data_IF_516348910323
#
_entry.id   IF_516348910323
#
_cell.length_a   1.000
_cell.length_b   1.000
_cell.length_c   1.000
_cell.angle_alpha   90.00
_cell.angle_beta   90.00
_cell.angle_gamma   90.00
#
_symmetry.space_group_name_H-M   'P 1'
#
loop_
_entity.id
_entity.type
_entity.pdbx_description
1 polymer ?
#
# COMPACT_ATOMS: atom_id res chain seq x y z
N UNK A 1 -21.39 -18.18 -1.40
CA UNK A 1 -20.29 -17.52 -2.16
C UNK A 1 -19.30 -18.17 -3.06
N UNK A 2 -19.44 -19.76 -3.14
CA UNK A 2 -18.53 -20.35 -4.15
C UNK A 2 -18.95 -19.97 -5.44
N UNK A 3 -20.00 -20.10 -5.74
CA UNK A 3 -21.01 -19.44 -7.42
C UNK A 3 -20.18 -18.74 -8.18
N UNK A 4 -19.78 -17.40 -7.10
CA UNK A 4 -19.67 -16.01 -7.81
C UNK A 4 -18.04 -15.82 -8.59
N UNK A 5 -17.01 -16.99 -7.28
CA UNK A 5 -16.02 -16.89 -7.82
C UNK A 5 -15.84 -17.96 -9.10
N UNK A 6 -16.69 -18.80 -9.30
CA UNK A 6 -16.61 -20.13 -10.78
C UNK A 6 -16.91 -19.35 -11.86
N UNK A 7 -18.01 -18.30 -11.56
CA UNK A 7 -17.80 -17.23 -12.63
C UNK A 7 -17.02 -16.21 -13.29
N UNK A 8 -16.22 -15.92 -12.11
CA UNK A 8 -15.19 -14.62 -12.65
C UNK A 8 -14.06 -15.76 -13.08
N UNK A 9 -13.77 -16.79 -12.47
CA UNK A 9 -12.57 -17.79 -13.45
C UNK A 9 -12.82 -18.22 -14.84
N UNK A 10 -14.32 -18.51 -15.12
CA UNK A 10 -14.28 -18.25 -16.50
C UNK A 10 -14.79 -17.63 -17.22
N UNK A 11 -15.02 -16.31 -16.51
CA UNK A 11 -14.76 -15.08 -17.92
C UNK A 11 -12.95 -14.92 -17.66
N UNK A 12 -12.48 -14.83 -16.86
CA UNK A 12 -11.25 -14.87 -17.51
C UNK A 12 -10.41 -15.90 -18.14
N UNK A 13 -10.91 -16.69 -18.13
CA UNK A 13 -10.70 -18.02 -19.15
C UNK A 13 -11.09 -17.80 -20.73
N UNK A 14 -12.18 -16.77 -20.88
CA UNK A 14 -12.47 -16.64 -22.48
C UNK A 14 -11.79 -15.31 -22.70
N UNK A 15 -11.39 -14.56 -21.94
CA UNK A 15 -10.22 -13.22 -22.05
C UNK A 15 -9.11 -13.59 -21.85
N UNK A 16 -8.67 -14.47 -21.05
CA UNK A 16 -7.36 -14.89 -21.15
C UNK A 16 -6.16 -14.59 -22.50
N UNK A 17 -6.57 -14.94 -23.47
CA UNK A 17 -5.53 -14.99 -24.59
C UNK A 17 -5.54 -12.85 -24.87
N UNK A 18 -6.94 -12.32 -24.92
CA UNK A 18 -6.52 -10.91 -24.74
C UNK A 18 -5.61 -10.32 -23.56
N UNK A 19 -6.09 -10.62 -22.94
CA UNK A 19 -5.75 -10.35 -21.47
C UNK A 19 -3.62 -10.92 -21.47
N UNK A 20 -3.14 -11.71 -22.18
CA UNK A 20 -2.19 -12.22 -21.97
C UNK A 20 -1.42 -11.15 -23.01
N UNK A 21 -1.80 -10.83 -24.05
CA UNK A 21 -1.47 -9.67 -25.23
C UNK A 21 -1.11 -8.34 -24.45
N UNK A 22 -1.43 -7.63 -23.04
CA UNK A 22 -0.90 -6.83 -22.52
C UNK A 22 0.45 -6.89 -21.34
N UNK A 23 0.81 -8.54 -21.75
CA UNK A 23 2.05 -8.37 -21.14
C UNK A 23 3.25 -7.83 -21.80
N UNK A 24 3.72 -8.50 -23.31
CA UNK A 24 4.83 -7.21 -24.08
C UNK A 24 4.71 -6.16 -23.58
N UNK A 25 3.56 -5.44 -23.80
CA UNK A 25 3.18 -4.09 -23.68
C UNK A 25 3.61 -3.44 -22.37
N UNK A 26 3.18 -4.00 -21.27
CA UNK A 26 3.83 -3.58 -19.87
C UNK A 26 5.04 -4.12 -19.61
N UNK A 27 6.01 -5.00 -20.35
CA UNK A 27 7.33 -5.18 -20.28
C UNK A 27 7.75 -3.99 -21.18
N UNK A 28 7.40 -3.76 -22.17
CA UNK A 28 8.37 -2.93 -23.62
C UNK A 28 7.95 -1.20 -22.39
N UNK A 29 6.66 -0.97 -21.89
CA UNK A 29 6.60 0.19 -21.36
C UNK A 29 7.38 0.44 -20.20
N UNK A 30 7.90 -0.65 -19.42
CA UNK A 30 8.54 -0.92 -17.86
C UNK A 30 9.76 -0.73 -18.50
N UNK A 31 10.71 -0.50 -19.40
CA UNK A 31 11.80 0.20 -19.78
C UNK A 31 12.47 -0.40 -18.62
N UNK A 32 12.91 -1.87 -18.16
CA UNK A 32 13.68 -2.05 -16.47
C UNK A 32 13.19 -2.04 -15.86
N UNK A 33 12.28 -1.10 -15.34
CA UNK A 33 11.85 -0.52 -14.33
C UNK A 33 10.41 -1.59 -13.67
N UNK A 34 11.21 -2.48 -12.64
CA UNK A 34 10.43 -3.01 -12.25
C UNK A 34 9.39 -2.77 -11.16
N UNK A 35 9.54 -1.62 -10.11
CA UNK A 35 8.70 -0.89 -9.23
C UNK A 35 7.32 -0.31 -10.30
N UNK A 36 7.68 -0.05 -11.70
CA UNK A 36 6.63 0.55 -12.58
C UNK A 36 5.96 -0.80 -12.59
N UNK A 37 6.33 -1.67 -13.27
CA UNK A 37 5.48 -3.33 -13.22
C UNK A 37 4.67 -3.38 -12.00
N UNK A 38 5.26 -3.30 -10.73
CA UNK A 38 4.68 -3.86 -9.95
C UNK A 38 3.35 -2.82 -9.67
N UNK A 39 3.16 -1.68 -9.71
CA UNK A 39 2.39 -1.03 -9.62
C UNK A 39 1.26 -0.91 -10.51
N UNK A 40 1.37 -1.17 -11.90
CA UNK A 40 1.03 -1.31 -12.97
C UNK A 40 -0.02 -2.62 -13.12
N UNK A 41 0.96 -3.58 -12.92
CA UNK A 41 0.22 -4.97 -12.40
C UNK A 41 -1.10 -5.11 -11.05
N UNK A 42 -0.31 -4.47 -10.29
CA UNK A 42 -1.50 -4.33 -9.03
C UNK A 42 -2.93 -3.29 -9.46
N UNK A 43 -2.49 -2.12 -10.06
CA UNK A 43 -4.16 -1.54 -10.55
C UNK A 43 -4.95 -2.20 -11.07
N UNK A 44 -3.92 -3.05 -12.50
CA UNK A 44 -4.85 -3.75 -13.23
C UNK A 44 -5.37 -5.05 -12.62
N UNK A 45 -5.01 -5.47 -11.61
CA UNK A 45 -5.49 -7.13 -10.91
C UNK A 45 -6.68 -6.56 -10.28
N UNK A 46 -6.34 -5.45 -9.58
CA UNK A 46 -8.03 -4.39 -8.76
C UNK A 46 -9.04 -4.12 -9.63
N UNK A 47 -8.61 -3.83 -10.88
CA UNK A 47 -9.96 -3.31 -11.88
C UNK A 47 -10.40 -4.65 -12.56
N UNK A 48 -9.22 -5.71 -12.64
CA UNK A 48 -10.18 -7.13 -12.60
C UNK A 48 -11.44 -7.83 -11.88
N UNK A 49 -10.71 -7.63 -10.67
CA UNK A 49 -11.30 -7.86 -9.29
C UNK A 49 -12.79 -7.07 -9.04
N UNK A 50 -12.38 -6.24 -10.14
CA UNK A 50 -13.92 -5.20 -10.29
C UNK A 50 -14.77 -5.42 -11.24
N UNK A 51 -14.57 -6.88 -11.82
CA UNK A 51 -15.26 -7.55 -13.23
C UNK A 51 -15.04 -6.13 -14.60
N UNK A 52 -14.08 -5.35 -14.27
CA UNK A 52 -13.81 -4.95 -15.70
C UNK A 52 -13.29 -5.84 -16.92
N UNK A 53 -13.52 -5.24 -18.56
CA UNK A 53 -13.35 -6.25 -19.64
C UNK A 53 -12.17 -5.91 -19.61
N UNK A 54 -11.03 -6.90 -20.57
CA UNK A 54 -9.86 -6.68 -21.61
C UNK A 54 -9.56 -4.69 -22.36
N UNK A 55 -10.80 -4.87 -22.46
CA UNK A 55 -10.50 -3.38 -23.47
C UNK A 55 -10.11 -2.20 -22.38
N UNK A 56 -10.95 -2.10 -21.31
CA UNK A 56 -10.59 -1.55 -20.55
C UNK A 56 -9.38 -1.67 -19.80
N UNK A 57 -8.73 -2.67 -19.55
CA UNK A 57 -7.57 -2.87 -18.98
C UNK A 57 -6.77 -2.28 -19.91
N UNK A 58 -6.46 -2.30 -21.17
CA UNK A 58 -5.78 -1.57 -22.35
C UNK A 58 -6.17 -0.23 -21.78
N UNK A 59 -7.40 0.54 -22.15
CA UNK A 59 -7.24 2.18 -22.01
C UNK A 59 -6.42 2.07 -20.82
N UNK A 60 -6.79 1.50 -19.92
CA UNK A 60 -5.97 1.92 -18.49
C UNK A 60 -4.87 1.59 -18.59
N UNK A 61 -3.84 0.64 -19.17
CA UNK A 61 -2.78 1.13 -19.62
C UNK A 61 -2.10 1.73 -20.61
N UNK A 62 -3.30 2.28 -21.17
CA UNK A 62 -2.78 3.38 -21.78
C UNK A 62 -2.52 5.20 -21.46
N UNK A 63 -3.53 5.01 -20.32
CA UNK A 63 -3.49 6.27 -19.45
C UNK A 63 -2.26 5.92 -18.14
N UNK A 64 -1.79 5.03 -17.88
CA UNK A 64 -0.80 5.26 -17.18
C UNK A 64 0.89 5.71 -17.42
N UNK A 65 0.99 6.57 -16.84
CA UNK A 65 2.56 7.40 -17.11
C UNK A 65 3.82 6.54 -16.76
N UNK A 66 4.01 6.33 -17.87
CA UNK A 66 5.66 6.05 -18.25
C UNK A 66 6.82 6.18 -17.84
N UNK A 67 7.00 7.22 -16.81
CA UNK A 67 7.56 8.00 -15.70
C UNK A 67 7.16 7.53 -14.50
N UNK A 68 8.17 7.18 -13.68
CA UNK A 68 7.48 6.61 -12.25
C UNK A 68 7.36 7.61 -11.30
N UNK A 69 7.89 9.13 -11.53
CA UNK A 69 7.82 10.01 -10.81
C UNK A 69 6.43 10.87 -10.62
N UNK A 70 5.81 10.73 -11.98
CA UNK A 70 4.29 10.70 -12.70
C UNK A 70 3.74 9.73 -12.21
N UNK A 71 3.65 8.70 -11.67
CA UNK A 71 2.62 7.38 -11.18
C UNK A 71 2.97 8.12 -9.86
N UNK A 72 4.07 8.21 -9.34
CA UNK A 72 3.84 8.55 -7.54
C UNK A 72 2.48 10.25 -7.36
N UNK A 73 2.84 10.79 -8.39
CA UNK A 73 2.16 12.11 -7.79
C UNK A 73 0.51 11.75 -8.30
N UNK A 74 0.51 10.89 -9.48
CA UNK A 74 -0.85 10.02 -9.38
C UNK A 74 -1.35 9.37 -7.95
N UNK A 75 -0.72 8.51 -7.54
CA UNK A 75 -1.10 8.00 -6.70
C UNK A 75 -1.18 8.42 -5.48
N UNK A 76 -0.74 9.69 -5.20
CA UNK A 76 -1.08 10.71 -4.14
C UNK A 76 -1.97 11.69 -4.38
N UNK A 77 -2.63 12.14 -5.53
CA UNK A 77 -3.53 12.25 -6.20
C UNK A 77 -4.70 11.65 -5.80
N UNK A 78 -4.48 10.42 -5.51
CA UNK A 78 -5.88 9.21 -5.64
C UNK A 78 -6.17 9.30 -3.71
N UNK A 79 -5.14 10.20 -2.92
CA UNK A 79 -5.60 10.08 -1.16
C UNK A 79 -6.69 10.43 -1.23
N UNK A 80 -7.54 10.62 -0.69
CA UNK A 80 -8.81 10.75 0.13
C UNK A 80 -8.04 12.03 0.93
N UNK A 81 -9.32 13.48 0.16
CA UNK A 81 -9.15 14.80 1.00
C UNK A 81 -8.75 14.42 2.24
N UNK A 82 -9.48 13.79 3.08
CA UNK A 82 -10.08 13.50 4.37
C UNK A 82 -8.81 13.25 5.05
N UNK A 83 -7.93 12.23 4.35
CA UNK A 83 -6.92 11.14 5.04
C UNK A 83 -5.40 12.24 4.47
N UNK A 84 -5.62 13.42 3.90
CA UNK A 84 -4.02 14.12 3.35
C UNK A 84 -3.43 14.53 4.59
N UNK A 85 -4.04 15.23 5.31
CA UNK A 85 -3.38 15.72 6.69
C UNK A 85 -2.56 14.47 7.48
N UNK A 86 -3.09 13.50 7.18
CA UNK A 86 -2.36 12.16 8.43
C UNK A 86 -1.24 11.61 7.35
N UNK A 87 -1.51 11.22 6.03
CA UNK A 87 -0.95 10.53 5.02
C UNK A 87 0.63 11.45 4.96
N UNK A 88 0.47 12.88 4.93
CA UNK A 88 1.30 13.88 4.84
C UNK A 88 2.24 13.45 6.10
N UNK A 89 1.45 13.32 7.20
CA UNK A 89 2.39 13.93 8.53
C UNK A 89 3.12 12.30 8.30
N UNK A 90 2.59 11.33 7.94
CA UNK A 90 3.47 9.40 8.16
C UNK A 90 4.32 9.76 7.10
N UNK A 91 4.28 10.35 6.18
CA UNK A 91 5.38 10.36 4.87
C UNK A 91 6.68 11.25 5.34
N UNK A 92 6.43 12.20 6.18
CA UNK A 92 7.45 13.85 6.07
C UNK A 92 8.01 12.48 7.77
N UNK A 93 7.20 11.58 8.65
CA UNK A 93 8.79 11.23 9.48
C UNK A 93 9.15 10.12 9.00
N UNK A 94 8.53 9.32 8.26
CA UNK A 94 9.14 8.59 7.53
C UNK A 94 10.47 8.75 6.49
N UNK A 95 10.48 10.12 6.00
CA UNK A 95 11.21 10.82 5.29
C UNK A 95 12.37 11.17 6.07
N UNK A 96 12.14 11.60 7.28
CA UNK A 96 12.61 12.76 7.89
C UNK A 96 13.73 11.79 9.22
N UNK A 97 13.09 10.87 8.99
CA UNK A 97 14.12 9.61 9.83
C UNK A 97 15.18 9.00 9.06
N UNK A 98 15.95 9.02 10.03
CA UNK A 98 17.55 8.37 9.92
C UNK A 98 17.12 6.51 9.67
N UNK A 99 16.46 6.51 10.67
CA UNK A 99 16.52 4.43 10.23
C UNK A 99 14.88 4.54 10.14
N UNK A 100 13.82 3.54 9.56
CA UNK A 100 12.75 3.38 9.74
C UNK A 100 12.15 3.78 10.64
N UNK A 101 11.21 4.44 11.06
CA UNK A 101 10.58 4.54 12.34
C UNK A 101 10.00 3.59 12.98
N UNK A 102 9.81 3.31 14.34
CA UNK A 102 9.36 1.90 14.69
C UNK A 102 7.85 2.59 14.56
N UNK A 103 6.71 0.95 14.46
CA UNK A 103 5.44 1.22 14.35
C UNK A 103 4.75 1.97 15.40
N UNK A 104 5.54 1.40 16.58
CA UNK A 104 4.89 2.10 18.17
C UNK A 104 4.87 4.14 18.03
N UNK A 105 5.56 4.46 17.34
CA UNK A 105 5.61 6.15 17.16
C UNK A 105 4.12 6.13 16.49
N UNK A 106 4.11 5.92 15.49
CA UNK A 106 2.74 6.06 14.99
C UNK A 106 1.77 5.83 15.92
N UNK A 107 1.58 4.68 16.25
CA UNK A 107 0.33 4.25 17.57
C UNK A 107 0.48 5.09 18.91
N UNK A 108 1.18 5.86 18.87
CA UNK A 108 1.39 6.80 19.71
C UNK A 108 0.60 8.52 19.22
N UNK A 109 0.90 8.79 17.91
CA UNK A 109 0.74 10.31 17.65
C UNK A 109 -0.84 9.78 17.27
N UNK A 110 -1.22 8.31 16.71
CA UNK A 110 -2.82 8.48 16.37
C UNK A 110 -3.18 8.46 17.78
N UNK A 111 -2.42 7.65 18.77
CA UNK A 111 -3.69 7.66 20.09
C UNK A 111 -3.74 9.33 20.38
N UNK A 112 -2.56 10.33 20.64
CA UNK A 112 -2.75 11.49 20.77
C UNK A 112 -4.09 12.56 19.85
N UNK A 113 -3.69 12.42 19.12
CA UNK A 113 -4.96 13.14 18.12
C UNK A 113 -5.86 12.73 18.44
N UNK A 114 -6.46 11.37 19.00
CA UNK A 114 -7.67 11.27 19.41
C UNK A 114 -8.31 11.47 21.29
N UNK A 115 -6.92 11.70 21.46
CA UNK A 115 -6.87 11.81 23.17
C UNK A 115 -5.96 12.97 23.20
N UNK A 116 -5.84 14.30 23.67
CA UNK A 116 -4.70 15.55 23.92
C UNK A 116 -4.21 15.16 25.25
N UNK A 117 -5.08 14.17 26.20
CA UNK A 117 -4.35 13.80 27.74
C UNK A 117 -3.87 12.61 27.60
N UNK A 118 -3.49 11.83 26.42
CA UNK A 118 -3.32 10.41 26.33
C UNK A 118 -1.67 10.15 26.92
N UNK A 119 -0.59 11.56 26.64
CA UNK A 119 0.40 11.16 27.33
C UNK A 119 0.13 10.74 28.88
N UNK A 120 -1.08 11.50 30.01
CA UNK A 120 -0.84 11.10 31.29
C UNK A 120 -1.87 9.97 31.45
N UNK A 121 -2.34 9.66 30.53
CA UNK A 121 -3.31 8.05 30.50
C UNK A 121 -2.57 6.74 29.99
N UNK A 122 -1.78 7.56 29.15
CA UNK A 122 -1.07 5.81 28.59
C UNK A 122 -0.84 4.73 29.58
N UNK A 123 -0.78 3.27 29.68
CA UNK A 123 -0.76 2.26 30.19
C UNK A 123 0.22 1.88 29.71
N UNK A 124 1.70 1.72 30.52
CA UNK A 124 3.18 1.60 30.15
C UNK A 124 3.02 0.13 29.95
N UNK A 125 2.37 -0.50 30.68
CA UNK A 125 2.19 -2.24 30.58
C UNK A 125 2.86 -2.63 28.65
N UNK A 126 3.84 -3.87 28.50
CA UNK A 126 4.03 -4.49 27.61
C UNK A 126 2.84 -5.12 26.76
N UNK A 127 2.63 -4.39 25.62
CA UNK A 127 1.11 -5.65 25.00
C UNK A 127 2.02 -6.68 24.84
N UNK A 128 0.56 -7.80 24.70
CA UNK A 128 1.14 -9.10 24.53
C UNK A 128 0.89 -9.72 23.10
N UNK A 129 1.48 -10.58 22.71
CA UNK A 129 1.56 -10.94 21.24
C UNK A 129 0.91 -10.78 20.41
N UNK A 130 -0.56 -11.39 21.33
CA UNK A 130 -1.93 -10.81 20.25
C UNK A 130 -2.41 -9.80 20.02
N UNK A 131 -2.13 -8.42 21.03
CA UNK A 131 -2.24 -6.77 20.86
C UNK A 131 -1.18 -6.51 19.90
N UNK A 132 0.26 -7.13 19.72
CA UNK A 132 1.47 -7.01 18.92
C UNK A 132 0.59 -6.93 17.07
N UNK A 133 0.06 -8.48 17.40
CA UNK A 133 -0.30 -8.86 16.06
C UNK A 133 -1.46 -8.10 15.64
N UNK A 134 -2.31 -7.80 16.85
CA UNK A 134 -3.69 -6.76 16.36
C UNK A 134 -2.82 -5.24 15.87
N UNK A 135 -2.47 -5.01 16.32
CA UNK A 135 -1.54 -3.55 15.78
C UNK A 135 -1.39 -4.02 14.80
N UNK A 136 -0.30 -4.32 14.54
CA UNK A 136 0.76 -4.49 12.95
C UNK A 136 -0.26 -4.94 12.06
N UNK A 137 -1.63 -6.05 12.10
CA UNK A 137 -2.70 -6.09 11.45
C UNK A 137 -3.75 -4.15 11.23
N UNK A 138 -3.50 -3.99 11.84
CA UNK A 138 -4.57 -2.36 11.97
C UNK A 138 -3.51 -1.48 11.25
N UNK A 139 -2.23 -1.25 11.54
CA UNK A 139 -1.59 -0.16 10.43
C UNK A 139 -1.52 -0.97 9.22
N UNK A 140 -1.53 -2.01 9.31
CA UNK A 140 -1.03 -2.41 7.59
C UNK A 140 -1.70 -1.96 6.49
N UNK A 141 -3.07 -2.24 7.19
CA UNK A 141 -4.55 -1.77 6.40
C UNK A 141 -4.74 -0.45 6.75
N UNK A 142 -4.32 0.84 7.78
CA UNK A 142 -4.01 2.14 7.58
C UNK A 142 -3.15 2.35 6.88
N UNK A 143 -2.13 1.80 6.83
CA UNK A 143 -0.93 2.34 5.45
C UNK A 143 -1.46 2.14 4.18
N UNK A 144 -2.29 1.07 3.71
CA UNK A 144 -2.83 0.98 2.63
C UNK A 144 -3.74 1.85 2.29
N UNK A 145 -4.71 2.56 2.68
CA UNK A 145 -5.84 3.03 2.88
C UNK A 145 -5.33 4.57 2.85
N UNK A 146 -4.50 4.96 3.54
CA UNK A 146 -3.63 6.49 3.61
C UNK A 146 -2.46 6.78 2.70
N UNK A 147 -1.42 6.05 2.22
CA UNK A 147 0.01 5.99 2.16
C UNK A 147 -0.61 5.24 0.56
N UNK A 148 -1.56 4.57 0.09
CA UNK A 148 -1.32 3.77 -1.28
C UNK A 148 -0.65 2.50 -1.71
N UNK A 149 0.10 1.49 -0.27
CA UNK A 149 1.30 0.94 -0.68
C UNK A 149 1.87 1.43 -1.00
N UNK A 150 2.80 2.82 -0.50
CA UNK A 150 4.01 3.09 -1.15
C UNK A 150 4.30 2.84 0.60
N UNK A 151 3.75 2.70 1.79
CA UNK A 151 4.71 2.09 2.74
C UNK A 151 4.19 1.23 3.59
N UNK A 152 4.86 0.18 4.00
CA UNK A 152 4.64 -0.96 4.47
C UNK A 152 5.04 -1.29 6.00
N UNK A 153 4.64 -1.97 6.76
CA UNK A 153 4.85 -2.36 7.89
C UNK A 153 5.52 -3.70 7.65
N UNK A 154 6.99 -4.03 8.56
CA UNK A 154 8.25 -4.82 8.39
C UNK A 154 8.60 -5.43 9.52
N UNK A 155 8.48 -6.39 9.95
CA UNK A 155 9.55 -7.01 11.52
C UNK A 155 10.97 -6.84 10.73
N UNK A 156 11.36 -6.42 11.69
CA UNK A 156 13.39 -7.05 11.49
C UNK A 156 13.78 -7.90 13.06
N UNK A 157 12.90 -8.31 13.65
CA UNK A 157 13.50 -9.13 14.47
C UNK A 157 12.67 -10.15 15.12
N UNK A 158 11.35 -10.79 14.33
CA UNK A 158 10.80 -11.95 14.65
C UNK A 158 9.42 -11.42 15.06
N UNK A 159 9.28 -10.47 15.26
CA UNK A 159 7.83 -9.88 15.38
C UNK A 159 7.06 -10.23 16.91
N UNK A 160 7.58 -10.39 17.28
CA UNK A 160 7.35 -10.62 19.30
C UNK A 160 7.30 -9.41 19.84
N UNK A 161 8.00 -8.63 19.76
CA UNK A 161 7.68 -7.14 20.17
C UNK A 161 7.47 -5.94 19.37
N UNK A 162 6.79 -5.17 19.81
CA UNK A 162 5.59 -3.99 19.04
C UNK A 162 7.05 -3.49 18.42
N UNK A 163 8.50 -3.09 18.71
CA UNK A 163 9.77 -1.97 18.81
C UNK A 163 10.29 -3.01 17.57
N UNK A 164 10.03 -4.32 17.36
CA UNK A 164 10.63 -4.66 16.01
C UNK A 164 9.82 -4.28 14.97
N UNK A 165 8.66 -3.80 15.52
CA UNK A 165 8.30 -3.50 13.98
C UNK A 165 8.45 -2.00 13.55
N UNK A 166 8.78 -1.97 12.08
CA UNK A 166 9.16 -0.52 11.11
C UNK A 166 8.13 -0.20 10.19
N UNK A 167 7.99 0.95 10.19
CA UNK A 167 7.26 1.83 8.70
C UNK A 167 8.43 2.13 8.17
N UNK A 168 8.44 1.90 6.88
CA UNK A 168 8.98 1.94 5.67
C UNK A 168 8.88 2.14 4.34
N UNK A 169 9.57 2.85 3.43
CA UNK A 169 9.23 2.65 2.00
C UNK A 169 9.14 1.37 1.32
N UNK A 170 8.34 0.94 0.74
CA UNK A 170 8.00 -0.04 -0.43
C UNK A 170 9.62 -0.58 -1.09
N UNK A 171 9.78 0.62 -1.98
CA UNK A 171 11.30 0.83 -2.37
C UNK A 171 11.67 1.71 -2.08
N UNK A 172 13.44 2.08 -2.47
CA UNK A 172 14.53 3.36 -1.82
C UNK A 172 13.71 4.30 -3.09
N UNK A 173 13.55 3.93 -4.31
CA UNK A 173 13.07 5.04 -5.37
C UNK A 173 11.68 5.41 -4.98
N UNK A 174 10.83 5.01 -4.09
CA UNK A 174 9.74 5.99 -3.57
C UNK A 174 10.27 7.11 -2.66
N UNK A 175 11.31 6.86 -1.70
CA UNK A 175 11.53 8.05 -1.40
C UNK A 175 12.61 8.73 -1.65
N UNK A 176 13.37 8.64 -2.69
CA UNK A 176 14.11 9.48 -3.38
C UNK A 176 13.36 9.91 -4.55
#
# INVERSE_FOLDING_TARGET
MECSRNMSIKRLSADAPRCLSLIPEIASRAQGVWLWVFFVVKDLIHDIEGKEDCHLLKHRLDVVPSKLEEYFERIMDRIDNIHKGEAAQIFLITIEAIEPPPLYAFTLLDAERQNPNFSLEIDLRKPSAAEVKNICDKWTIKLKSRCRDLLKVQSRFGGGDLNDWRVEYLHRTVRD
#
